data_IF_300436914381
#
_entry.id   IF_300436914381
#
_cell.length_a   1.000
_cell.length_b   1.000
_cell.length_c   1.000
_cell.angle_alpha   90.00
_cell.angle_beta   90.00
_cell.angle_gamma   90.00
#
_symmetry.space_group_name_H-M   'P 1'
#
loop_
_entity.id
_entity.type
_entity.pdbx_description
1 polymer ?
#
# COMPACT_ATOMS: atom_id res chain seq x y z
N UNK A 1 -7.19 26.26 -4.46
CA UNK A 1 -6.56 25.53 -3.59
C UNK A 1 -7.71 24.76 -2.90
N UNK A 2 -7.84 23.34 -2.91
CA UNK A 2 -8.61 22.55 -2.35
C UNK A 2 -8.94 22.80 -0.99
N UNK A 3 -9.76 22.89 -0.06
CA UNK A 3 -9.91 23.17 1.20
C UNK A 3 -9.32 22.09 1.91
N UNK A 4 -9.86 20.58 1.54
CA UNK A 4 -9.41 19.44 2.24
C UNK A 4 -8.14 18.77 2.76
N UNK A 5 -7.20 19.83 1.38
CA UNK A 5 -5.53 19.43 0.59
C UNK A 5 -4.80 20.41 2.15
N UNK A 6 -5.61 21.39 2.22
CA UNK A 6 -5.21 22.47 3.22
C UNK A 6 -5.40 21.89 4.63
N UNK A 7 -6.75 21.57 4.96
CA UNK A 7 -7.11 20.66 6.12
C UNK A 7 -5.92 19.67 6.43
N UNK A 8 -6.12 18.67 5.67
CA UNK A 8 -5.41 17.07 5.84
C UNK A 8 -3.39 17.59 5.63
N UNK A 9 -3.39 18.92 5.28
CA UNK A 9 -1.85 19.18 5.29
C UNK A 9 -0.75 18.04 4.31
N UNK A 10 -1.92 18.03 2.89
CA UNK A 10 -1.28 16.99 1.97
C UNK A 10 -0.88 17.66 0.70
N UNK A 11 -0.11 17.34 -0.08
CA UNK A 11 -0.03 18.02 -1.44
C UNK A 11 -0.92 17.55 -2.43
N UNK A 12 -1.33 18.64 -2.53
CA UNK A 12 -2.48 19.07 -3.80
C UNK A 12 -2.70 17.91 -5.00
N UNK A 13 -1.43 17.57 -5.33
CA UNK A 13 -1.15 16.65 -6.57
C UNK A 13 -1.24 15.33 -6.06
N UNK A 14 -0.92 14.54 -4.94
CA UNK A 14 -1.35 13.55 -4.37
C UNK A 14 -2.76 12.83 -4.25
N UNK A 15 -3.66 13.86 -3.23
CA UNK A 15 -4.76 13.75 -2.68
C UNK A 15 -6.20 13.19 -3.97
N UNK A 16 -6.12 13.53 -4.96
CA UNK A 16 -7.30 13.26 -5.90
C UNK A 16 -6.84 11.43 -6.47
N UNK A 17 -5.79 10.80 -5.96
CA UNK A 17 -5.54 9.70 -6.53
C UNK A 17 -6.09 8.79 -4.98
N UNK A 18 -5.91 9.48 -3.75
CA UNK A 18 -6.43 8.56 -2.55
C UNK A 18 -7.81 8.52 -2.97
N UNK A 19 -8.57 9.95 -3.29
CA UNK A 19 -10.40 10.39 -3.39
C UNK A 19 -10.77 9.37 -4.63
N UNK A 20 -9.75 8.67 -5.45
CA UNK A 20 -10.34 8.07 -6.66
C UNK A 20 -10.62 6.56 -6.18
N UNK A 21 -9.38 5.87 -5.66
CA UNK A 21 -9.53 5.11 -4.61
C UNK A 21 -10.44 4.90 -3.96
N UNK A 22 -10.31 5.96 -3.06
CA UNK A 22 -11.50 5.60 -1.39
C UNK A 22 -12.54 6.60 -1.61
N UNK A 23 -13.21 6.60 -2.74
CA UNK A 23 -14.44 7.87 -2.75
C UNK A 23 -15.43 7.70 -2.11
N UNK A 24 -15.54 5.88 -1.81
CA UNK A 24 -16.30 5.76 -0.49
C UNK A 24 -16.18 5.72 0.59
N UNK A 25 -14.93 6.14 1.28
CA UNK A 25 -14.73 5.57 2.55
C UNK A 25 -13.55 7.14 3.06
N UNK A 26 -14.67 8.35 2.68
CA UNK A 26 -13.71 9.69 3.54
C UNK A 26 -13.27 9.83 4.69
N UNK A 27 -13.73 8.83 5.31
CA UNK A 27 -13.21 8.82 7.00
C UNK A 27 -11.93 7.85 6.62
N UNK A 28 -11.35 7.05 6.01
CA UNK A 28 -10.40 6.61 5.65
C UNK A 28 -9.38 7.41 5.19
N UNK A 29 -9.87 8.11 4.42
CA UNK A 29 -8.93 9.27 3.53
C UNK A 29 -8.20 10.40 4.77
N UNK A 30 -9.47 10.97 5.70
CA UNK A 30 -9.00 12.00 6.74
C UNK A 30 -8.04 10.95 7.46
N UNK A 31 -8.26 9.83 8.31
CA UNK A 31 -7.50 8.81 9.13
C UNK A 31 -6.33 9.17 8.86
N UNK A 32 -6.16 7.78 7.61
CA UNK A 32 -4.44 8.38 6.66
C UNK A 32 -3.71 9.37 6.93
N UNK A 33 -4.20 10.43 6.84
CA UNK A 33 -3.46 11.63 6.64
C UNK A 33 -3.48 12.45 8.08
N UNK A 34 -4.47 12.19 9.11
CA UNK A 34 -4.06 12.53 10.65
C UNK A 34 -2.39 12.50 11.31
N UNK A 35 -2.64 13.54 11.51
CA UNK A 35 -1.29 13.32 12.57
C UNK A 35 -1.43 12.00 13.63
N UNK A 36 -2.43 11.75 14.07
CA UNK A 36 -2.76 10.54 15.11
C UNK A 36 -1.93 9.01 14.27
N UNK A 37 -2.27 9.14 12.90
CA UNK A 37 -1.58 8.06 12.36
C UNK A 37 -0.07 7.81 11.73
N UNK A 38 0.84 9.17 11.52
CA UNK A 38 1.64 9.55 11.63
C UNK A 38 2.04 9.51 13.11
N UNK A 39 2.13 9.96 13.49
CA UNK A 39 2.95 9.25 14.73
C UNK A 39 2.86 8.47 15.81
N UNK A 40 1.59 7.46 15.33
CA UNK A 40 1.51 5.92 15.60
C UNK A 40 2.98 4.92 14.92
N UNK A 41 3.47 5.32 13.82
CA UNK A 41 4.84 5.14 13.06
C UNK A 41 5.35 5.72 12.94
N UNK A 42 5.63 6.85 13.44
CA UNK A 42 6.65 8.05 13.23
C UNK A 42 8.26 7.50 13.49
N UNK A 43 8.67 6.78 14.80
CA UNK A 43 9.85 6.13 14.94
C UNK A 43 10.14 4.82 14.32
N UNK A 44 9.61 4.17 13.69
CA UNK A 44 9.58 3.07 12.80
C UNK A 44 10.47 3.57 11.37
N UNK A 45 8.86 4.88 11.27
CA UNK A 45 9.76 5.85 9.57
C UNK A 45 11.07 6.14 9.94
N UNK A 46 11.35 6.62 11.04
CA UNK A 46 12.78 7.29 11.28
C UNK A 46 13.32 6.47 11.21
N UNK A 47 13.70 5.53 11.45
CA UNK A 47 14.15 4.44 11.77
C UNK A 47 14.95 3.71 9.92
N UNK A 48 13.74 3.43 9.56
CA UNK A 48 13.57 2.92 7.85
C UNK A 48 13.85 3.88 7.39
N UNK A 49 14.23 5.15 7.37
CA UNK A 49 14.10 6.77 6.73
C UNK A 49 15.81 6.34 6.79
N UNK A 50 16.40 6.41 7.98
CA UNK A 50 17.91 6.07 8.19
C UNK A 50 18.37 5.48 7.18
N UNK A 51 17.70 3.85 7.40
CA UNK A 51 18.78 2.90 6.78
C UNK A 51 18.50 3.14 5.44
N UNK A 52 17.18 3.18 4.58
CA UNK A 52 17.10 3.42 3.33
C UNK A 52 17.58 4.44 2.39
N UNK A 53 17.88 5.72 3.44
CA UNK A 53 18.46 7.34 3.31
C UNK A 53 17.29 7.79 2.43
N UNK A 54 16.33 7.64 2.81
CA UNK A 54 15.26 8.12 2.33
C UNK A 54 14.62 9.65 3.33
N UNK A 55 13.77 10.44 2.84
CA UNK A 55 13.14 11.22 3.34
C UNK A 55 11.60 10.52 4.41
N UNK A 56 11.63 10.76 5.92
CA UNK A 56 10.82 10.00 6.47
C UNK A 56 9.29 10.34 6.01
N UNK A 57 8.84 12.22 5.37
CA UNK A 57 7.21 11.65 4.98
C UNK A 57 7.14 10.84 3.90
N UNK A 58 8.29 10.71 2.78
CA UNK A 58 8.49 9.56 2.19
C UNK A 58 8.00 7.89 2.67
N UNK A 59 8.56 7.42 3.45
CA UNK A 59 8.71 6.30 3.96
C UNK A 59 6.73 6.16 4.76
N UNK A 60 6.68 7.05 5.38
CA UNK A 60 5.30 7.75 5.84
C UNK A 60 3.78 7.02 4.76
N UNK A 61 4.44 8.05 3.66
CA UNK A 61 3.90 7.86 2.48
C UNK A 61 3.45 6.18 1.64
N UNK A 62 4.45 5.74 1.89
CA UNK A 62 4.27 4.30 1.24
C UNK A 62 3.39 3.42 2.02
N UNK A 63 3.28 3.51 3.31
CA UNK A 63 2.18 2.70 4.26
C UNK A 63 0.81 3.07 4.07
N UNK A 64 0.68 4.89 3.90
CA UNK A 64 -1.07 5.47 3.22
C UNK A 64 -1.05 5.03 1.75
N UNK A 65 -0.29 4.69 0.78
CA UNK A 65 -0.32 4.09 -0.60
C UNK A 65 -0.76 2.63 -0.31
N UNK A 66 0.11 2.20 0.32
CA UNK A 66 -0.38 0.28 0.85
C UNK A 66 -1.70 0.53 0.81
N UNK A 67 -1.98 1.03 1.83
CA UNK A 67 -3.38 1.16 2.69
C UNK A 67 -4.35 1.37 1.49
N UNK A 68 -4.18 2.33 1.36
CA UNK A 68 -5.65 3.06 0.04
C UNK A 68 -5.38 1.94 -0.96
N UNK A 69 -4.00 1.45 -1.89
CA UNK A 69 -4.40 0.22 -3.12
C UNK A 69 -4.67 -1.09 -2.33
N UNK A 70 -4.70 -1.68 -1.13
CA UNK A 70 -5.52 -3.01 -0.32
C UNK A 70 -6.77 -2.43 -0.41
N UNK A 71 -7.41 -1.07 0.29
CA UNK A 71 -8.37 -1.03 -0.12
C UNK A 71 -9.35 -0.95 -1.34
N UNK A 72 -8.49 -0.21 -2.05
CA UNK A 72 -8.99 -0.27 -3.71
C UNK A 72 -9.29 -1.34 -4.30
N UNK A 73 -8.51 -2.78 -4.13
CA UNK A 73 -8.48 -4.04 -4.55
C UNK A 73 -9.10 -4.44 -3.98
N UNK A 74 -9.75 -4.40 -2.48
CA UNK A 74 -10.12 -5.21 -1.63
C UNK A 74 -9.27 -6.45 -1.17
N UNK A 75 -8.34 -6.71 -1.49
CA UNK A 75 -7.02 -7.02 -0.22
C UNK A 75 -7.15 -7.00 1.13
N UNK A 76 -8.26 -7.43 1.31
CA UNK A 76 -8.05 -7.65 2.74
C UNK A 76 -7.02 -8.76 3.48
N UNK A 77 -7.36 -9.63 2.95
CA UNK A 77 -6.71 -10.82 3.39
C UNK A 77 -5.02 -10.77 2.74
N UNK A 78 -4.77 -10.07 2.13
CA UNK A 78 -3.53 -9.85 1.86
C UNK A 78 -2.82 -11.01 0.60
N UNK A 79 -3.77 -11.57 -0.05
CA UNK A 79 -3.91 -12.38 -1.75
C UNK A 79 -3.32 -11.86 -2.90
N UNK A 80 -3.66 -10.86 -3.03
CA UNK A 80 -3.49 -9.52 -4.35
C UNK A 80 -2.32 -8.90 -4.29
N UNK A 81 -1.70 -8.68 -3.55
CA UNK A 81 -0.51 -7.66 -3.73
C UNK A 81 0.75 -8.11 -2.65
N UNK A 82 1.51 -7.93 -2.86
CA UNK A 82 2.81 -8.10 -2.07
C UNK A 82 3.70 -6.91 -1.21
N UNK A 83 3.22 -6.35 -0.31
CA UNK A 83 4.26 -4.97 0.71
C UNK A 83 5.66 -4.85 0.05
N UNK A 84 6.81 -4.51 -0.20
CA UNK A 84 8.27 -4.64 0.46
C UNK A 84 8.53 -4.89 1.46
N UNK A 85 9.50 -5.11 1.92
CA UNK A 85 10.14 -5.24 3.03
C UNK A 85 9.73 -3.91 3.93
N UNK A 86 10.36 -2.52 3.55
CA UNK A 86 9.94 -1.37 4.51
C UNK A 86 8.58 -1.11 4.65
N UNK A 87 7.48 -1.55 3.45
CA UNK A 87 6.09 -1.13 3.74
C UNK A 87 5.79 -2.18 4.91
N UNK A 88 6.41 -3.53 5.05
CA UNK A 88 6.62 -4.65 5.68
C UNK A 88 6.52 -4.50 7.33
N UNK A 89 7.31 -3.58 7.33
CA UNK A 89 8.00 -3.28 8.82
C UNK A 89 6.90 -1.98 9.45
N UNK A 90 6.75 -0.91 8.62
CA UNK A 90 5.64 -0.17 8.82
C UNK A 90 4.36 -0.14 9.20
N UNK A 91 4.12 -1.36 8.71
CA UNK A 91 2.40 -2.09 8.91
C UNK A 91 2.50 -2.55 10.22
N UNK A 92 3.85 -3.46 10.88
CA UNK A 92 4.12 -4.22 11.96
C UNK A 92 3.71 -2.71 12.96
N UNK A 93 4.67 -2.19 12.78
CA UNK A 93 4.31 -0.65 14.10
C UNK A 93 3.06 -0.27 13.69
N UNK A 94 2.48 0.25 12.53
CA UNK A 94 0.88 0.29 12.75
C UNK A 94 -0.10 -0.50 13.57
N UNK A 95 0.19 -2.38 13.31
CA UNK A 95 -0.37 -2.65 14.10
C UNK A 95 -0.14 -3.32 15.57
N UNK A 96 1.12 -2.97 16.27
CA UNK A 96 1.77 -2.87 17.78
C UNK A 96 0.59 -1.74 18.10
N UNK A 97 0.63 -0.51 17.64
CA UNK A 97 -0.66 0.75 18.40
C UNK A 97 -1.83 0.31 17.57
N UNK A 98 -2.33 -0.74 18.84
CA UNK A 98 -3.56 -1.76 18.66
C UNK A 98 -4.91 -0.71 19.03
N UNK A 99 -4.81 0.49 19.35
CA UNK A 99 -5.43 1.33 19.61
C UNK A 99 -6.13 2.45 17.94
N UNK A 100 -4.56 2.64 17.55
CA UNK A 100 -4.34 3.47 16.22
C UNK A 100 -4.82 2.14 14.99
N UNK A 101 -4.75 0.81 14.86
CA UNK A 101 -4.91 -0.23 14.20
C UNK A 101 -6.85 -0.19 14.40
N UNK A 102 -7.45 0.07 15.48
CA UNK A 102 -8.42 -0.11 15.33
C UNK A 102 -9.43 0.86 14.88
N UNK A 103 -8.67 2.10 15.45
CA UNK A 103 -9.43 3.35 14.38
C UNK A 103 -9.29 3.31 13.27
N UNK A 104 -8.10 2.74 12.39
CA UNK A 104 -8.02 2.74 11.45
C UNK A 104 -8.78 1.59 10.62
N UNK A 105 -9.30 0.40 10.99
CA UNK A 105 -10.13 -0.48 10.69
C UNK A 105 -11.67 -0.17 10.72
N UNK A 106 -11.73 0.92 11.52
CA UNK A 106 -12.58 1.10 11.57
C UNK A 106 -13.43 2.54 10.96
N UNK A 107 -11.92 3.56 10.78
CA UNK A 107 -12.02 4.30 9.63
C UNK A 107 -12.36 3.86 8.02
N UNK A 108 -11.82 3.12 7.80
CA UNK A 108 -11.82 1.87 6.58
C UNK A 108 -13.38 1.23 6.28
N UNK A 109 -13.94 0.79 7.27
CA UNK A 109 -14.95 -0.06 7.61
C UNK A 109 -15.18 -1.23 7.24
N UNK A 110 -13.27 -1.82 7.14
CA UNK A 110 -12.81 -3.20 6.65
C UNK A 110 -11.77 -3.47 7.90
N UNK A 111 -11.61 -4.69 7.79
CA UNK A 111 -10.51 -5.56 8.87
C UNK A 111 -9.32 -5.62 7.73
N UNK A 112 -8.27 -5.54 7.99
CA UNK A 112 -7.24 -5.21 7.11
C UNK A 112 -6.04 -6.52 7.86
N UNK A 113 -6.03 -7.22 7.07
CA UNK A 113 -4.64 -8.38 7.56
C UNK A 113 -3.26 -8.21 7.06
N UNK A 114 -2.42 -8.10 8.13
CA UNK A 114 -1.18 -8.17 7.20
C UNK A 114 -0.94 -9.86 7.54
N UNK A 115 -0.64 -10.50 5.57
CA UNK A 115 -0.09 -11.51 5.25
C UNK A 115 1.57 -11.51 5.48
N UNK A 116 2.48 -12.39 6.09
CA UNK A 116 3.73 -12.66 6.35
C UNK A 116 4.21 -13.19 4.56
N UNK A 117 4.84 -12.12 4.01
CA UNK A 117 6.06 -12.54 3.03
C UNK A 117 6.50 -13.76 2.99
N UNK A 118 7.51 -14.12 4.28
CA UNK A 118 8.45 -14.68 4.63
C UNK A 118 8.53 -16.42 4.89
N UNK A 119 6.92 -17.12 5.36
CA UNK A 119 6.28 -17.89 5.28
C UNK A 119 6.00 -19.04 4.34
N UNK A 120 5.46 -18.48 3.45
CA UNK A 120 4.73 -19.34 2.54
C UNK A 120 5.86 -20.44 1.71
N UNK A 121 5.44 -21.64 1.27
CA UNK A 121 6.16 -22.72 0.55
C UNK A 121 6.55 -22.31 -0.50
N UNK A 122 7.76 -22.54 -1.04
CA UNK A 122 8.58 -23.35 -2.01
C UNK A 122 7.33 -23.08 -3.24
N UNK A 123 5.90 -23.97 -3.22
CA UNK A 123 4.97 -24.21 -4.41
C UNK A 123 4.70 -22.59 -4.22
N UNK A 124 4.18 -21.67 -3.33
CA UNK A 124 4.02 -20.28 -3.88
C UNK A 124 4.67 -19.38 -4.05
N UNK A 125 5.93 -19.67 -4.67
CA UNK A 125 6.72 -18.45 -5.49
C UNK A 125 6.09 -17.76 -6.50
N UNK A 126 5.35 -18.17 -7.49
CA UNK A 126 4.88 -17.98 -8.61
C UNK A 126 4.17 -17.19 -8.02
N UNK A 127 2.96 -17.42 -7.69
CA UNK A 127 2.15 -16.12 -6.69
C UNK A 127 2.69 -15.06 -5.94
N UNK A 128 3.32 -15.26 -4.93
CA UNK A 128 4.25 -13.92 -5.06
C UNK A 128 5.04 -13.38 -5.59
N UNK A 129 5.67 -14.10 -6.76
CA UNK A 129 6.47 -13.26 -7.79
C UNK A 129 4.94 -12.13 -8.28
N UNK A 130 3.87 -13.07 -8.52
CA UNK A 130 2.54 -12.26 -8.96
C UNK A 130 1.70 -11.15 -8.40
N UNK A 131 2.10 -11.16 -6.76
CA UNK A 131 1.54 -9.86 -6.42
C UNK A 131 2.58 -8.88 -6.32
N UNK A 132 3.91 -9.23 -6.29
CA UNK A 132 5.10 -8.42 -6.28
C UNK A 132 4.55 -7.39 -7.59
N UNK A 133 4.38 -8.35 -8.45
CA UNK A 133 4.43 -7.49 -9.88
C UNK A 133 2.91 -6.84 -10.10
N UNK A 134 1.65 -7.21 -9.07
CA UNK A 134 1.05 -6.66 -9.38
C UNK A 134 0.88 -5.28 -8.76
N UNK A 135 1.33 -5.47 -7.75
CA UNK A 135 1.94 -4.14 -6.79
C UNK A 135 2.50 -2.76 -7.67
N UNK A 136 3.70 -3.39 -7.75
CA UNK A 136 4.51 -2.67 -9.00
C UNK A 136 3.54 -1.76 -10.31
N UNK A 137 3.27 -2.80 -10.84
CA UNK A 137 1.94 -2.12 -11.50
C UNK A 137 0.86 -1.18 -11.38
N UNK A 138 0.17 -1.70 -9.99
CA UNK A 138 -0.71 -0.39 -9.02
C UNK A 138 -0.12 0.64 -9.21
N UNK A 139 0.92 0.50 -7.89
CA UNK A 139 2.01 1.71 -8.20
C UNK A 139 2.04 2.86 -9.19
N UNK A 140 2.33 2.23 -10.51
CA UNK A 140 3.17 2.94 -11.37
C UNK A 140 1.75 3.75 -12.06
N UNK A 141 0.58 2.74 -11.81
CA UNK A 141 -0.76 3.10 -12.75
C UNK A 141 -1.25 4.57 -11.95
N UNK A 142 -1.41 4.44 -10.49
CA UNK A 142 -1.85 5.29 -9.47
C UNK A 142 -1.01 6.22 -8.96
N UNK A 143 0.22 6.19 -8.86
CA UNK A 143 1.21 7.17 -8.58
C UNK A 143 2.37 7.53 -9.60
N UNK A 144 2.36 6.85 -10.41
CA UNK A 144 3.49 7.10 -11.71
C UNK A 144 5.05 6.54 -10.94
N UNK A 145 5.12 5.71 -9.38
CA UNK A 145 6.38 5.55 -9.37
C UNK A 145 6.00 4.40 -9.30
N UNK A 146 7.54 3.53 -8.99
CA UNK A 146 7.94 2.19 -8.39
C UNK A 146 7.66 2.21 -6.91
N UNK A 147 7.10 1.31 -6.11
CA UNK A 147 7.35 0.95 -4.41
C UNK A 147 8.68 1.44 -4.05
N UNK A 148 8.61 2.27 -2.97
CA UNK A 148 9.87 1.99 -2.16
C UNK A 148 10.17 1.14 -1.48
N UNK A 149 11.74 0.65 -1.12
CA UNK A 149 12.11 -0.27 -0.27
C UNK A 149 12.47 -2.18 -0.95
N UNK A 150 13.36 -2.52 -0.33
CA UNK A 150 13.34 -3.84 -1.13
C UNK A 150 12.47 -4.95 -1.43
N UNK A 151 12.22 -5.26 -2.32
CA UNK A 151 11.31 -7.17 -2.18
C UNK A 151 11.71 -8.27 -1.70
N UNK A 152 11.10 -8.45 -1.43
CA UNK A 152 11.33 -10.41 -0.86
C UNK A 152 12.49 -10.70 -1.69
N UNK A 153 13.47 -11.52 -2.22
CA UNK A 153 14.00 -12.23 -2.80
C UNK A 153 13.12 -13.46 -3.17
N UNK A 154 12.90 -13.37 -4.63
CA UNK A 154 12.35 -14.39 -5.09
C UNK A 154 13.23 -15.50 -5.58
N UNK A 155 13.01 -16.95 -5.61
CA UNK A 155 14.56 -17.77 -5.85
C UNK A 155 14.34 -17.61 -7.24
N UNK A 156 15.62 -17.36 -8.01
CA UNK A 156 15.98 -16.81 -9.34
C UNK A 156 15.33 -18.10 -10.58
N UNK A 157 15.01 -19.11 -10.17
CA UNK A 157 14.46 -20.64 -11.00
C UNK A 157 12.86 -19.99 -11.41
N UNK A 158 12.16 -18.90 -10.86
CA UNK A 158 10.73 -18.33 -11.35
C UNK A 158 11.37 -17.54 -12.56
N UNK A 159 11.80 -16.44 -12.83
CA UNK A 159 12.17 -15.27 -13.61
C UNK A 159 12.49 -16.20 -14.74
N UNK A 160 13.22 -17.51 -14.77
CA UNK A 160 13.21 -17.74 -16.32
C UNK A 160 11.98 -18.88 -16.91
N UNK A 161 11.22 -19.04 -16.09
CA UNK A 161 10.42 -19.74 -15.88
C UNK A 161 8.87 -19.60 -16.77
N UNK A 162 8.39 -17.85 -16.17
CA UNK A 162 7.61 -16.79 -16.81
C UNK A 162 8.04 -15.83 -16.75
N UNK A 163 8.56 -15.05 -18.01
CA UNK A 163 8.68 -13.92 -18.37
C UNK A 163 7.19 -12.87 -17.66
N UNK A 164 7.35 -12.13 -17.52
CA UNK A 164 6.54 -10.89 -16.95
C UNK A 164 5.16 -10.59 -18.47
N UNK A 165 4.75 -11.55 -19.13
CA UNK A 165 3.71 -10.99 -19.67
C UNK A 165 2.31 -10.17 -19.33
N UNK A 166 2.85 -8.85 -19.43
CA UNK A 166 1.58 -7.48 -18.79
C UNK A 166 0.51 -7.68 -19.79
N UNK A 167 -0.25 -8.96 -19.93
CA UNK A 167 -1.54 -8.83 -20.59
C UNK A 167 -2.25 -8.24 -19.01
N UNK A 168 -2.76 -6.93 -19.47
CA UNK A 168 -3.70 -5.85 -18.38
C UNK A 168 -4.62 -7.20 -18.46
N UNK A 169 -5.44 -7.60 -17.79
CA UNK A 169 -6.46 -8.14 -17.29
C UNK A 169 -7.49 -7.19 -18.15
N UNK A 170 -8.83 -7.67 -18.89
CA UNK A 170 -9.82 -6.38 -19.26
C UNK A 170 -10.66 -6.09 -18.41
N UNK A 171 -10.03 -5.49 -17.35
CA UNK A 171 -10.92 -4.60 -16.03
C UNK A 171 -10.66 -3.09 -16.40
N UNK A 172 -10.79 -2.74 -17.74
CA UNK A 172 -11.32 -1.30 -18.12
C UNK A 172 -12.50 -1.26 -18.88
N UNK A 173 -13.16 -2.62 -19.19
CA UNK A 173 -14.65 -2.62 -18.97
C UNK A 173 -16.08 -2.67 -18.46
N UNK A 174 -15.72 -2.12 -17.19
CA UNK A 174 -16.83 -2.43 -16.62
C UNK A 174 -17.42 -0.80 -16.66
N UNK A 175 -18.56 -0.46 -17.34
CA UNK A 175 -20.15 -0.01 -17.52
C UNK A 175 -20.14 1.54 -17.36
N UNK A 176 -19.31 2.12 -18.42
CA UNK A 176 -19.54 3.82 -17.77
C UNK A 176 -20.70 3.24 -18.97
N UNK A 177 -22.39 3.70 -18.13
CA UNK A 177 -23.45 3.58 -18.73
C UNK A 177 -24.10 5.08 -18.26
N UNK A 178 -23.49 6.09 -19.29
CA UNK A 178 -24.47 7.53 -18.83
C UNK A 178 -25.74 7.02 -18.62
#
# INVERSE_FOLDING_TARGET
>A
MSSLAVLLNVNEMILPQYQHMMHKIPEGIIFLFSTRFSNSIAATAHNLAMQYRLPTGNVIEELRRLIAIKTFTADEDGTKIMPTNLMDELWVAAIVDTQVYADLQNALGIKLYRRYGVSEPAADQVARALRQATMKCLYKNFFGSEPLGPTYPLLQQVFMAYPPVIELPELVTLNIRL
#
